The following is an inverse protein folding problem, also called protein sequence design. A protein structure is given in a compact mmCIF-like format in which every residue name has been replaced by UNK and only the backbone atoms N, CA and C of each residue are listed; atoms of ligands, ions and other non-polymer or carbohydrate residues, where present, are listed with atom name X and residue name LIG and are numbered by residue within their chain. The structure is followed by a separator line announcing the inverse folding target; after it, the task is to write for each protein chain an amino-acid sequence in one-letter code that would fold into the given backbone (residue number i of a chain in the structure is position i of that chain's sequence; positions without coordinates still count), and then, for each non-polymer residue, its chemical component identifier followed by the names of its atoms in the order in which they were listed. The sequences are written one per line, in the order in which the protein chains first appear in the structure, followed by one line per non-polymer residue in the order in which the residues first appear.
data_IF_342058297596
#
_entry.id   IF_342058297596
#
_cell.length_a   1.000
_cell.length_b   1.000
_cell.length_c   1.000
_cell.angle_alpha   90.00
_cell.angle_beta   90.00
_cell.angle_gamma   90.00
#
_symmetry.space_group_name_H-M   'P 1'
#
loop_
_entity.id
_entity.type
_entity.pdbx_description
1 polymer ?
#
# COMPACT_ATOMS: atom_id res chain seq x y z
N UNK A 1 25.04 36.67 -38.03
CA UNK A 1 24.42 35.24 -39.19
C UNK A 1 24.21 34.11 -38.86
N UNK A 2 22.82 34.49 -38.03
CA UNK A 2 22.75 32.93 -36.96
C UNK A 2 20.97 33.77 -36.72
N UNK A 3 20.33 34.90 -37.46
CA UNK A 3 18.81 35.28 -36.77
C UNK A 3 17.79 33.98 -37.99
N UNK A 4 18.02 33.00 -38.35
CA UNK A 4 16.70 32.18 -39.01
C UNK A 4 16.39 30.96 -37.96
N UNK A 5 17.19 30.28 -37.04
CA UNK A 5 16.95 29.25 -36.40
C UNK A 5 15.76 29.90 -35.18
N UNK A 6 15.67 31.07 -34.83
CA UNK A 6 14.65 31.24 -33.33
C UNK A 6 13.57 31.77 -34.23
N UNK A 7 13.97 32.31 -35.56
CA UNK A 7 12.18 32.26 -35.90
C UNK A 7 11.44 31.20 -36.59
N UNK A 8 12.18 30.02 -36.96
CA UNK A 8 11.81 28.81 -37.52
C UNK A 8 10.93 28.18 -36.13
N UNK A 9 11.72 28.30 -35.05
CA UNK A 9 11.06 28.00 -33.42
C UNK A 9 10.17 28.20 -33.08
N UNK A 10 9.66 30.14 -33.36
CA UNK A 10 8.73 30.40 -33.06
C UNK A 10 7.41 30.15 -34.12
N UNK A 11 7.79 29.76 -35.58
CA UNK A 11 6.75 29.73 -36.63
C UNK A 11 6.27 28.18 -36.25
N UNK A 12 7.10 26.94 -35.48
CA UNK A 12 6.73 25.76 -35.53
C UNK A 12 5.78 25.75 -33.92
N UNK A 13 5.57 26.39 -33.45
CA UNK A 13 4.64 26.94 -32.13
C UNK A 13 3.41 27.52 -32.28
N UNK A 14 3.08 27.97 -33.84
CA UNK A 14 1.90 28.72 -34.15
C UNK A 14 1.10 28.54 -35.08
N UNK A 15 1.81 27.01 -35.57
CA UNK A 15 0.51 26.52 -36.91
C UNK A 15 -0.41 25.48 -36.35
N UNK A 16 -1.33 25.75 -35.38
CA UNK A 16 -1.94 24.56 -35.23
C UNK A 16 -3.70 24.91 -34.96
N UNK A 17 -4.44 24.95 -36.11
CA UNK A 17 -5.48 25.23 -36.60
C UNK A 17 -5.67 23.95 -36.89
N UNK A 18 -6.42 23.12 -36.05
CA UNK A 18 -7.20 22.03 -36.24
C UNK A 18 -7.16 20.57 -35.15
N UNK A 19 -5.65 20.73 -34.44
CA UNK A 19 -4.90 19.35 -33.70
C UNK A 19 -5.99 19.73 -32.53
N UNK A 20 -6.85 18.84 -31.90
CA UNK A 20 -7.63 18.42 -30.77
C UNK A 20 -6.25 18.46 -29.88
N UNK A 21 -6.45 19.45 -29.52
CA UNK A 21 -5.62 19.24 -27.43
C UNK A 21 -5.85 19.05 -26.42
N UNK A 22 -5.38 17.64 -26.02
CA UNK A 22 -5.72 17.43 -25.07
C UNK A 22 -6.80 18.15 -23.65
N UNK A 23 -5.77 18.89 -23.58
CA UNK A 23 -5.95 20.22 -22.78
C UNK A 23 -7.01 20.53 -22.70
N UNK A 24 -7.42 20.87 -23.91
CA UNK A 24 -8.42 22.13 -23.98
C UNK A 24 -9.68 21.16 -24.03
N UNK A 25 -9.51 20.14 -24.87
CA UNK A 25 -10.63 19.40 -24.71
C UNK A 25 -11.63 19.02 -23.27
N UNK A 26 -10.51 18.84 -22.16
CA UNK A 26 -10.36 18.85 -20.81
C UNK A 26 -11.26 20.25 -20.43
N UNK A 27 -10.94 21.16 -20.67
CA UNK A 27 -11.39 22.92 -20.25
C UNK A 27 -12.96 22.65 -20.88
N UNK A 28 -13.39 22.15 -21.83
CA UNK A 28 -14.03 22.49 -22.83
C UNK A 28 -15.29 21.19 -22.65
N UNK A 29 -14.92 20.25 -21.67
CA UNK A 29 -15.79 19.04 -21.44
C UNK A 29 -17.05 19.85 -20.74
N UNK A 30 -18.05 18.66 -20.84
CA UNK A 30 -19.23 19.29 -19.82
C UNK A 30 -18.95 19.07 -18.60
N UNK A 31 -19.94 19.83 -17.75
CA UNK A 31 -19.27 20.18 -16.21
C UNK A 31 -19.35 18.60 -15.46
N UNK A 32 -19.88 17.49 -15.86
CA UNK A 32 -20.56 15.86 -15.15
C UNK A 32 -18.83 15.47 -16.08
N UNK A 33 -18.23 15.50 -17.03
CA UNK A 33 -17.54 14.77 -17.54
C UNK A 33 -16.32 15.60 -16.61
N UNK A 34 -16.06 16.93 -16.40
CA UNK A 34 -15.13 17.13 -15.73
C UNK A 34 -14.86 16.79 -14.35
N UNK A 35 -15.96 17.31 -13.86
CA UNK A 35 -16.46 16.34 -12.59
C UNK A 35 -15.72 14.82 -12.50
N UNK A 36 -15.89 13.87 -13.30
CA UNK A 36 -15.42 12.66 -13.03
C UNK A 36 -14.42 12.40 -13.65
N UNK A 37 -13.25 13.16 -14.13
CA UNK A 37 -12.08 13.30 -14.56
C UNK A 37 -11.37 13.76 -13.38
N UNK A 38 -11.76 14.37 -12.46
CA UNK A 38 -11.20 15.84 -11.12
C UNK A 38 -11.19 14.53 -10.06
N UNK A 39 -12.40 13.56 -10.02
CA UNK A 39 -12.39 12.66 -8.97
C UNK A 39 -11.05 11.14 -9.59
N UNK A 40 -11.16 11.21 -10.71
CA UNK A 40 -10.18 9.96 -11.33
C UNK A 40 -8.93 10.66 -10.98
N UNK A 41 -8.48 11.72 -11.34
CA UNK A 41 -7.10 12.59 -11.20
C UNK A 41 -7.01 12.09 -9.92
N UNK A 42 -7.83 12.76 -8.71
CA UNK A 42 -7.45 12.39 -7.05
C UNK A 42 -7.65 11.34 -6.86
N UNK A 43 -8.34 10.33 -7.36
CA UNK A 43 -8.12 8.39 -7.06
C UNK A 43 -6.92 7.84 -7.24
N UNK A 44 -6.01 8.27 -8.83
CA UNK A 44 -4.81 8.19 -9.23
C UNK A 44 -3.68 8.61 -8.88
N UNK A 45 -3.83 10.21 -7.95
CA UNK A 45 -2.75 10.90 -7.17
C UNK A 45 -2.96 10.02 -6.00
N UNK A 46 -3.51 9.91 -5.42
CA UNK A 46 -3.79 8.98 -4.03
C UNK A 46 -3.05 7.60 -3.64
N UNK A 47 -3.34 6.82 -5.19
CA UNK A 47 -3.14 5.84 -5.14
C UNK A 47 -1.80 5.53 -5.44
N UNK A 48 -1.12 6.71 -6.65
CA UNK A 48 0.41 6.36 -6.37
C UNK A 48 1.41 7.15 -5.35
N UNK A 49 0.69 8.00 -4.12
CA UNK A 49 1.44 8.60 -3.33
C UNK A 49 1.42 7.47 -2.00
N UNK A 50 -0.01 6.04 -2.13
CA UNK A 50 0.19 5.19 -1.01
C UNK A 50 0.86 3.77 -1.66
N UNK A 51 1.29 4.03 -3.22
CA UNK A 51 2.32 2.80 -3.59
C UNK A 51 3.59 3.19 -3.33
N UNK A 52 4.02 4.25 -3.24
CA UNK A 52 5.19 4.88 -2.90
C UNK A 52 5.49 4.88 -1.39
N UNK A 53 4.71 4.79 -0.38
CA UNK A 53 4.47 5.22 0.51
C UNK A 53 4.64 3.32 1.20
N UNK A 54 3.79 2.44 0.63
CA UNK A 54 3.76 1.03 0.90
C UNK A 54 5.17 0.63 0.67
N UNK A 55 6.06 0.15 -0.81
CA UNK A 55 6.78 0.03 -1.23
C UNK A 55 8.07 -0.19 0.43
N UNK A 56 8.25 1.26 -0.08
CA UNK A 56 9.28 1.94 0.99
C UNK A 56 8.49 1.25 2.63
N UNK A 57 7.79 1.12 2.96
CA UNK A 57 7.72 0.45 4.69
C UNK A 57 7.50 -1.14 4.65
N UNK A 58 7.16 -1.75 3.26
CA UNK A 58 7.48 -3.43 3.27
C UNK A 58 8.98 -3.21 2.65
N UNK A 59 9.56 -2.94 2.00
CA UNK A 59 10.85 -2.89 1.83
C UNK A 59 11.87 -3.00 3.13
N UNK A 60 11.12 -2.10 4.12
CA UNK A 60 11.71 -1.87 5.33
C UNK A 60 11.94 -2.91 6.26
N UNK A 61 10.44 -3.35 6.26
CA UNK A 61 9.98 -3.93 7.23
C UNK A 61 10.24 -5.42 7.07
N UNK A 62 11.00 -5.99 5.53
CA UNK A 62 11.63 -7.38 5.47
C UNK A 62 12.90 -7.16 5.83
N UNK A 63 13.52 -6.10 5.20
CA UNK A 63 15.13 -5.92 5.96
C UNK A 63 15.30 -6.12 6.90
N UNK A 64 14.23 -5.16 7.88
CA UNK A 64 14.89 -5.32 9.60
C UNK A 64 14.35 -6.38 9.96
N UNK A 65 13.25 -7.07 9.64
CA UNK A 65 12.41 -8.10 10.04
C UNK A 65 14.09 -9.65 10.00
N UNK A 66 14.42 -9.45 9.11
CA UNK A 66 15.60 -10.53 8.79
C UNK A 66 16.79 -10.52 9.45
N UNK A 67 17.25 -8.67 9.44
CA UNK A 67 18.04 -8.48 10.27
C UNK A 67 17.94 -8.97 11.80
N UNK A 68 16.90 -8.68 12.09
CA UNK A 68 16.37 -9.40 13.64
C UNK A 68 16.39 -10.92 13.97
N UNK A 69 15.71 -11.31 13.32
CA UNK A 69 16.28 -12.78 12.75
C UNK A 69 17.51 -13.54 12.96
N UNK A 70 18.44 -12.46 11.54
CA UNK A 70 20.44 -12.92 12.15
C UNK A 70 20.38 -13.02 13.57
N UNK A 71 20.52 -11.63 14.23
CA UNK A 71 20.57 -11.37 15.24
C UNK A 71 20.16 -12.17 16.72
N UNK A 72 18.95 -12.31 16.51
CA UNK A 72 18.18 -13.30 17.55
C UNK A 72 18.58 -15.25 17.26
N UNK A 73 18.56 -15.04 16.35
CA UNK A 73 20.19 -16.98 16.28
C UNK A 73 21.15 -16.96 16.09
N UNK A 74 21.73 -15.37 16.35
CA UNK A 74 23.38 -15.56 16.34
C UNK A 74 23.69 -16.34 17.67
N UNK A 75 24.93 -17.17 17.10
CA UNK A 75 25.41 -18.07 18.48
C UNK A 75 24.60 -19.02 19.27
N UNK A 76 23.79 -19.41 18.04
CA UNK A 76 22.79 -21.05 18.07
C UNK A 76 23.85 -22.33 18.30
N UNK A 77 24.91 -22.42 18.23
CA UNK A 77 26.01 -23.54 18.43
C UNK A 77 25.46 -24.36 19.52
N UNK A 78 23.84 -24.49 19.90
CA UNK A 78 23.56 -25.41 20.98
C UNK A 78 23.66 -25.40 22.35
N UNK A 79 23.71 -23.44 21.95
CA UNK A 79 23.95 -22.62 23.64
C UNK A 79 22.87 -22.81 24.00
N UNK A 80 22.18 -22.91 25.71
CA UNK A 80 20.89 -22.67 25.92
C UNK A 80 20.75 -21.14 26.43
N UNK A 81 19.23 -21.11 26.06
CA UNK A 81 18.78 -19.74 26.06
C UNK A 81 18.50 -19.41 27.60
N UNK A 82 19.33 -18.24 27.80
CA UNK A 82 19.56 -17.63 29.23
C UNK A 82 18.57 -16.40 29.17
N UNK A 83 18.30 -16.17 30.37
CA UNK A 83 18.22 -14.89 30.43
C UNK A 83 18.64 -13.65 29.91
N UNK A 84 19.94 -14.11 30.77
CA UNK A 84 20.84 -12.73 29.86
C UNK A 84 21.27 -12.49 28.31
N UNK A 85 20.63 -13.60 28.17
CA UNK A 85 20.91 -13.67 26.26
C UNK A 85 19.65 -13.26 25.77
N UNK A 86 18.72 -13.51 26.40
CA UNK A 86 17.46 -12.80 26.00
C UNK A 86 17.24 -10.86 26.27
N UNK A 87 17.90 -10.66 27.23
CA UNK A 87 17.97 -9.15 28.05
C UNK A 87 19.10 -8.56 26.83
N UNK A 88 19.76 -9.09 26.50
CA UNK A 88 20.72 -8.83 25.20
C UNK A 88 20.10 -8.37 24.25
N UNK A 89 19.43 -9.31 23.30
CA UNK A 89 18.55 -9.12 22.41
C UNK A 89 16.95 -7.82 22.60
N UNK A 90 16.87 -7.98 23.41
CA UNK A 90 15.79 -7.21 24.09
C UNK A 90 16.56 -5.68 24.39
N UNK A 91 18.22 -5.32 24.77
CA UNK A 91 18.31 -4.22 25.05
C UNK A 91 18.99 -3.36 23.13
N UNK A 92 19.13 -4.67 22.39
CA UNK A 92 19.37 -3.94 20.87
C UNK A 92 18.16 -4.11 19.77
N UNK A 93 16.74 -3.75 20.51
CA UNK A 93 15.74 -3.87 19.97
C UNK A 93 15.55 -2.88 19.31
N UNK A 94 16.11 -1.21 19.85
CA UNK A 94 16.22 -0.08 19.06
C UNK A 94 16.58 0.10 17.65
N UNK A 95 17.37 -0.79 17.33
CA UNK A 95 17.93 -1.19 15.77
C UNK A 95 17.16 -1.94 14.77
N UNK A 96 16.15 -2.41 15.63
CA UNK A 96 15.47 -3.00 14.46
C UNK A 96 13.94 -2.37 14.49
N UNK A 97 14.13 -0.99 15.06
CA UNK A 97 12.70 -0.75 13.85
C UNK A 97 11.84 -0.42 13.01
N UNK A 98 10.46 -0.80 13.06
CA UNK A 98 9.76 -1.27 11.99
C UNK A 98 9.46 -2.53 12.13
N UNK A 99 10.70 -3.58 12.61
CA UNK A 99 10.48 -4.99 12.10
C UNK A 99 8.77 -5.54 13.30
N UNK A 100 8.03 -5.95 12.27
CA UNK A 100 7.05 -6.68 13.09
C UNK A 100 7.47 -7.98 13.69
N UNK A 101 8.57 -8.70 13.85
CA UNK A 101 8.72 -9.72 14.46
C UNK A 101 9.61 -8.85 15.65
N UNK A 102 10.20 -8.00 15.31
CA UNK A 102 10.74 -7.33 17.08
C UNK A 102 9.69 -7.15 17.67
N UNK A 103 8.80 -6.23 17.34
CA UNK A 103 7.77 -6.08 17.93
C UNK A 103 7.03 -6.86 18.69
N UNK A 104 6.59 -8.19 17.58
CA UNK A 104 6.37 -9.35 18.57
C UNK A 104 7.08 -9.89 19.68
N UNK A 105 8.03 -9.85 19.45
CA UNK A 105 9.62 -10.48 20.67
C UNK A 105 9.48 -9.43 21.98
N UNK A 106 9.05 -8.48 21.63
CA UNK A 106 9.17 -7.11 22.62
C UNK A 106 8.05 -7.71 23.63
N UNK A 107 6.31 -7.60 22.80
CA UNK A 107 6.09 -7.88 23.85
C UNK A 107 5.66 -9.33 24.18
N UNK A 108 6.25 -10.02 24.04
CA UNK A 108 6.85 -11.76 24.45
C UNK A 108 7.55 -11.84 25.55
N UNK A 109 8.70 -10.81 25.26
CA UNK A 109 9.89 -10.37 25.86
C UNK A 109 9.35 -9.87 27.46
N UNK A 110 8.67 -8.81 27.49
CA UNK A 110 8.06 -8.23 28.43
C UNK A 110 7.15 -8.78 29.44
N UNK A 111 6.38 -9.59 29.02
CA UNK A 111 5.20 -10.74 29.77
C UNK A 111 5.68 -11.33 29.84
N UNK A 112 7.32 -12.14 29.48
CA UNK A 112 7.25 -12.86 30.05
C UNK A 112 8.85 -12.43 31.45
N UNK A 113 8.87 -11.31 31.25
CA UNK A 113 10.01 -10.80 32.51
C UNK A 113 8.89 -10.67 33.77
N UNK A 114 7.48 -10.64 33.49
CA UNK A 114 6.71 -10.23 34.15
C UNK A 114 6.24 -11.38 34.70
N UNK A 115 6.08 -12.46 34.41
CA UNK A 115 5.94 -14.04 34.82
C UNK A 115 6.80 -14.05 35.52
N UNK A 116 7.97 -13.82 35.11
CA UNK A 116 9.43 -14.46 36.27
C UNK A 116 9.43 -13.99 37.10
N UNK A 117 9.41 -12.43 37.04
CA UNK A 117 9.36 -11.44 38.14
C UNK A 117 8.63 -11.67 39.68
N UNK A 118 6.97 -11.53 39.29
CA UNK A 118 6.24 -12.96 40.09
C UNK A 118 6.16 -13.75 40.86
N UNK A 119 7.05 -14.20 40.58
CA UNK A 119 7.80 -15.40 41.32
C UNK A 119 6.44 -17.11 40.84
N UNK A 120 6.87 -17.24 39.71
CA UNK A 120 6.00 -18.25 39.21
C UNK A 120 6.10 -19.08 39.64
N UNK A 121 5.08 -19.15 40.75
CA UNK A 121 5.03 -21.21 41.21
C UNK A 121 4.64 -22.13 40.33
N UNK A 122 5.43 -23.30 40.29
CA UNK A 122 5.46 -24.01 38.95
C UNK A 122 4.05 -24.85 39.14
N UNK A 123 2.71 -24.41 39.53
CA UNK A 123 1.41 -24.72 39.44
C UNK A 123 0.72 -23.88 38.13
N UNK A 124 1.29 -22.68 37.96
CA UNK A 124 0.36 -22.01 36.82
C UNK A 124 1.37 -21.69 35.35
N UNK A 125 2.55 -22.76 35.12
CA UNK A 125 3.66 -22.83 34.32
C UNK A 125 2.59 -22.72 32.25
N UNK A 126 1.31 -23.16 33.01
CA UNK A 126 0.56 -23.29 31.14
C UNK A 126 -0.09 -21.83 31.41
N UNK A 127 -0.81 -21.74 32.55
CA UNK A 127 -1.39 -20.24 32.39
C UNK A 127 -0.13 -19.07 31.61
N UNK A 128 0.63 -19.09 32.21
CA UNK A 128 1.92 -18.11 32.09
C UNK A 128 2.95 -18.32 30.39
N UNK A 129 2.57 -19.49 29.86
CA UNK A 129 2.88 -19.70 28.62
C UNK A 129 1.38 -19.21 27.71
N UNK A 130 0.21 -18.89 28.14
CA UNK A 130 -0.76 -18.46 27.59
C UNK A 130 -1.05 -17.30 27.58
N UNK A 131 -0.40 -16.30 28.43
CA UNK A 131 -0.34 -14.61 28.51
C UNK A 131 0.67 -14.38 28.00
N UNK A 132 1.80 -14.68 27.82
CA UNK A 132 2.84 -14.78 26.83
C UNK A 132 2.46 -14.67 25.44
N UNK A 133 1.89 -15.86 25.38
CA UNK A 133 1.28 -15.94 23.87
C UNK A 133 0.07 -14.92 23.42
N UNK A 134 -0.16 -14.54 24.26
CA UNK A 134 -1.41 -13.86 23.87
C UNK A 134 -0.78 -12.17 23.77
N UNK A 135 -0.02 -11.92 24.26
CA UNK A 135 1.07 -10.48 24.05
C UNK A 135 1.50 -10.58 22.70
N UNK A 136 1.89 -11.48 22.65
CA UNK A 136 2.44 -11.76 21.48
C UNK A 136 1.42 -11.33 20.09
N UNK A 137 0.62 -12.39 20.06
CA UNK A 137 -0.50 -12.46 19.09
C UNK A 137 -0.89 -10.65 18.94
N UNK A 138 -1.57 -10.27 20.34
CA UNK A 138 -1.53 -8.88 20.09
C UNK A 138 -0.80 -7.67 19.51
N UNK A 139 0.35 -7.53 19.77
CA UNK A 139 1.50 -7.15 19.33
C UNK A 139 1.08 -7.87 17.45
N UNK A 140 1.96 -9.04 17.29
CA UNK A 140 1.56 -9.23 15.71
C UNK A 140 0.55 -8.48 15.15
N UNK A 141 -0.98 -8.97 15.41
CA UNK A 141 -2.06 -8.19 14.96
C UNK A 141 -1.81 -6.79 14.85
N UNK A 142 -1.43 -6.10 15.47
CA UNK A 142 -1.54 -4.12 15.80
C UNK A 142 -0.23 -4.28 14.79
N UNK A 143 0.82 -5.23 14.47
CA UNK A 143 1.85 -4.51 13.21
C UNK A 143 0.92 -4.88 11.84
N UNK A 144 0.51 -6.14 11.73
CA UNK A 144 -0.55 -6.72 10.35
C UNK A 144 -1.31 -5.46 10.28
N UNK A 145 -2.24 -5.18 11.09
CA UNK A 145 -3.36 -4.15 10.75
C UNK A 145 -2.14 -2.30 10.40
N UNK A 146 -1.62 -1.92 11.12
CA UNK A 146 -0.57 -1.20 10.41
C UNK A 146 -0.34 -1.40 8.74
N UNK A 147 0.19 -2.41 8.73
CA UNK A 147 0.89 -3.14 7.30
C UNK A 147 -0.36 -3.03 6.43
N UNK A 148 -1.47 -3.00 6.65
CA UNK A 148 -2.83 -3.34 5.56
C UNK A 148 -3.46 -1.75 5.71
N UNK A 149 -2.95 -0.66 6.81
CA UNK A 149 -3.63 0.46 6.47
C UNK A 149 -3.42 1.43 5.19
N UNK A 150 -4.91 1.85 4.57
CA UNK A 150 -4.85 2.42 3.27
C UNK A 150 -5.04 1.15 1.98
N UNK A 151 -4.67 -0.21 2.38
CA UNK A 151 -4.42 -0.78 1.09
C UNK A 151 -6.82 -0.86 0.61
N UNK A 152 -7.40 -0.82 1.56
CA UNK A 152 -8.49 -0.92 1.30
C UNK A 152 -9.07 0.45 0.02
N UNK A 153 -8.07 1.42 0.06
CA UNK A 153 -8.77 2.60 -1.14
C UNK A 153 -7.82 2.40 -2.37
N UNK A 154 -6.89 1.34 -2.06
CA UNK A 154 -5.75 0.55 -3.60
C UNK A 154 -7.03 -0.19 -4.24
N UNK A 155 -7.88 -0.78 -3.07
CA UNK A 155 -8.96 -1.64 -3.82
C UNK A 155 -10.10 -1.67 -4.20
N UNK A 156 -10.49 -0.10 -3.64
CA UNK A 156 -11.91 0.06 -3.97
C UNK A 156 -11.01 1.41 -5.25
N UNK A 157 -10.26 2.01 -5.36
CA UNK A 157 -9.73 2.41 -7.34
C UNK A 157 -9.65 1.29 -7.80
N UNK A 158 -8.55 0.57 -7.52
CA UNK A 158 -9.20 -0.79 -8.77
C UNK A 158 -10.31 -0.61 -9.34
N UNK A 159 -11.06 -1.23 -8.38
CA UNK A 159 -12.69 -2.23 -8.64
C UNK A 159 -13.66 -0.61 -9.04
N UNK A 160 -13.88 0.27 -8.82
CA UNK A 160 -14.50 1.33 -9.00
C UNK A 160 -14.21 2.45 -10.49
N UNK A 161 -12.64 2.66 -10.46
CA UNK A 161 -12.31 3.76 -11.27
C UNK A 161 -12.60 3.35 -12.66
N UNK A 162 -12.56 1.98 -13.08
CA UNK A 162 -13.05 2.67 -14.83
C UNK A 162 -14.38 1.74 -14.99
N UNK A 163 -15.21 1.73 -13.47
CA UNK A 163 -16.97 2.56 -14.08
C UNK A 163 -16.75 3.75 -13.89
N UNK A 164 -16.28 4.61 -13.04
CA UNK A 164 -16.57 6.06 -12.92
C UNK A 164 -16.13 6.62 -14.48
N UNK A 165 -15.03 5.77 -15.01
CA UNK A 165 -14.59 6.51 -16.45
C UNK A 165 -15.55 5.91 -17.17
N UNK A 166 -16.16 4.88 -17.32
CA UNK A 166 -17.33 4.13 -18.32
C UNK A 166 -18.47 5.43 -18.10
N UNK A 167 -18.75 5.36 -16.99
CA UNK A 167 -19.94 6.36 -16.65
C UNK A 167 -19.49 7.71 -17.62
N UNK A 168 -18.13 8.07 -17.17
CA UNK A 168 -18.09 9.68 -18.45
C UNK A 168 -18.42 9.56 -19.72
N UNK A 169 -18.07 8.11 -19.82
CA UNK A 169 -18.10 8.04 -21.54
C UNK A 169 -19.57 7.66 -22.04
N UNK A 170 -20.40 7.11 -21.48
CA UNK A 170 -21.42 6.87 -21.61
C UNK A 170 -22.28 8.47 -21.36
N UNK A 171 -21.64 9.36 -20.49
CA UNK A 171 -22.43 10.65 -20.06
C UNK A 171 -22.11 11.95 -21.55
N UNK A 172 -20.22 11.78 -21.46
CA UNK A 172 -19.98 12.21 -22.98
C UNK A 172 -20.67 12.29 -24.22
N UNK A 173 -21.09 11.26 -24.57
CA UNK A 173 -21.49 10.93 -25.94
C UNK A 173 -22.64 10.88 -25.99
N UNK A 174 -23.76 10.82 -25.00
CA UNK A 174 -25.30 10.97 -24.47
C UNK A 174 -25.03 13.02 -24.55
N UNK A 175 -24.34 13.50 -24.98
CA UNK A 175 -23.94 15.16 -24.97
C UNK A 175 -23.70 15.33 -26.43
N UNK A 176 -22.75 14.22 -26.81
CA UNK A 176 -22.98 14.59 -28.22
C UNK A 176 -24.12 14.58 -29.03
N UNK A 177 -24.90 13.54 -28.70
CA UNK A 177 -25.57 13.49 -29.11
C UNK A 177 -27.02 14.50 -29.02
N UNK A 178 -27.18 14.86 -27.87
CA UNK A 178 -28.08 16.33 -27.37
C UNK A 178 -27.41 17.56 -28.43
N UNK A 179 -26.17 17.76 -28.65
CA UNK A 179 -25.63 18.53 -29.69
C UNK A 179 -26.05 18.90 -30.64
N UNK A 180 -26.11 17.24 -31.15
CA UNK A 180 -26.93 17.23 -32.68
C UNK A 180 -28.28 17.47 -32.73
N UNK A 181 -29.08 17.42 -32.01
CA UNK A 181 -29.96 17.53 -32.06
C UNK A 181 -30.35 19.39 -31.31
N UNK A 182 -30.01 19.61 -31.39
CA UNK A 182 -29.89 21.06 -30.93
C UNK A 182 -28.99 22.14 -32.46
N UNK A 183 -28.00 21.59 -32.96
CA UNK A 183 -27.63 22.28 -33.70
C UNK A 183 -28.27 21.94 -35.37
N UNK A 184 -28.99 20.75 -35.53
CA UNK A 184 -30.05 20.37 -36.53
C UNK A 184 -28.78 19.78 -37.45
N UNK A 185 -27.40 20.04 -37.28
CA UNK A 185 -26.34 19.17 -38.17
C UNK A 185 -25.83 17.72 -37.52
N UNK A 186 -25.67 16.70 -38.24
CA UNK A 186 -24.85 15.87 -38.06
C UNK A 186 -23.71 15.78 -38.36
N UNK A 187 -23.10 17.09 -38.49
CA UNK A 187 -21.73 16.66 -38.98
C UNK A 187 -20.15 16.14 -37.76
N UNK A 188 -19.42 15.76 -37.92
CA UNK A 188 -18.40 14.87 -37.50
C UNK A 188 -18.05 15.91 -36.68
N UNK A 189 -17.55 17.05 -36.91
CA UNK A 189 -16.93 18.61 -36.02
C UNK A 189 -18.01 18.88 -34.85
N UNK A 190 -18.73 18.33 -34.97
CA UNK A 190 -20.00 18.57 -33.88
C UNK A 190 -19.85 17.59 -32.92
N UNK A 191 -19.48 16.22 -33.39
CA UNK A 191 -19.82 15.36 -32.51
C UNK A 191 -18.07 14.91 -31.77
N UNK A 192 -17.35 14.90 -32.91
CA UNK A 192 -16.10 14.41 -32.31
C UNK A 192 -15.06 15.03 -31.06
N UNK A 193 -15.03 16.28 -30.45
CA UNK A 193 -14.66 16.68 -29.35
C UNK A 193 -15.93 16.05 -27.70
N UNK A 194 -16.56 16.25 -27.94
CA UNK A 194 -17.51 15.46 -27.12
C UNK A 194 -17.13 13.72 -26.95
N UNK A 195 -16.77 13.07 -28.08
CA UNK A 195 -16.41 12.01 -27.83
C UNK A 195 -15.25 11.54 -27.01
N UNK A 196 -14.66 12.54 -28.17
CA UNK A 196 -12.94 12.66 -27.55
C UNK A 196 -12.52 12.39 -26.40
N UNK A 197 -13.59 13.59 -25.69
CA UNK A 197 -13.48 13.93 -23.94
C UNK A 197 -14.05 12.97 -23.01
N UNK A 198 -15.22 12.35 -23.64
CA UNK A 198 -15.40 10.89 -23.50
C UNK A 198 -14.72 9.66 -23.14
N UNK A 199 -13.75 9.00 -24.36
CA UNK A 199 -12.93 8.63 -24.41
C UNK A 199 -11.55 8.50 -23.19
N UNK A 200 -11.19 9.97 -23.07
CA UNK A 200 -10.11 10.56 -22.42
C UNK A 200 -10.98 10.14 -21.05
N UNK A 201 -11.85 10.25 -20.60
CA UNK A 201 -12.08 10.06 -19.17
C UNK A 201 -12.32 8.34 -18.79
N UNK A 202 -12.61 7.19 -19.95
CA UNK A 202 -12.40 5.88 -19.75
C UNK A 202 -10.81 5.76 -19.53
N UNK A 203 -10.05 6.54 -20.27
CA UNK A 203 -8.43 5.71 -20.43
C UNK A 203 -7.63 6.54 -18.90
N UNK A 204 -8.43 7.68 -18.42
CA UNK A 204 -7.89 7.96 -16.86
C UNK A 204 -8.72 7.22 -15.85
N UNK A 205 -9.48 6.58 -16.11
CA UNK A 205 -10.12 5.29 -15.26
C UNK A 205 -9.12 4.05 -14.86
N UNK A 206 -8.72 3.53 -15.85
CA UNK A 206 -7.72 2.54 -16.51
C UNK A 206 -6.66 3.14 -16.07
N UNK A 207 -5.90 4.16 -16.40
CA UNK A 207 -4.64 4.65 -16.00
C UNK A 207 -4.82 4.84 -14.18
N UNK A 208 -5.78 4.71 -13.54
CA UNK A 208 -5.99 5.05 -11.64
C UNK A 208 -6.01 3.21 -11.65
N UNK A 209 -6.60 2.83 -12.33
CA UNK A 209 -7.01 1.34 -11.48
C UNK A 209 -5.80 0.44 -11.63
N UNK A 210 -5.24 0.46 -12.54
CA UNK A 210 -4.17 -0.69 -13.24
C UNK A 210 -3.32 -0.84 -12.16
N UNK A 211 -2.70 0.51 -11.83
CA UNK A 211 -1.41 0.23 -11.22
C UNK A 211 -2.08 -0.05 -9.30
N UNK A 212 -3.23 0.61 -9.07
CA UNK A 212 -3.75 0.74 -8.04
C UNK A 212 -3.96 -1.00 -7.74
N UNK A 213 -4.93 -1.55 -8.28
CA UNK A 213 -4.57 -3.40 -8.29
C UNK A 213 -3.62 -4.16 -7.85
N UNK A 214 -2.75 -3.38 -9.34
CA UNK A 214 -1.17 -4.39 -9.08
C UNK A 214 -0.94 -3.88 -8.05
N UNK A 215 -0.82 -2.90 -7.14
CA UNK A 215 -0.21 -2.31 -5.96
C UNK A 215 -0.77 -3.60 -4.81
N UNK A 216 -2.12 -3.41 -4.62
CA UNK A 216 -3.12 -4.44 -4.08
C UNK A 216 -2.72 -5.56 -3.80
N UNK A 217 -2.47 -6.03 -4.95
CA UNK A 217 -2.53 -7.53 -4.90
C UNK A 217 -0.98 -7.38 -4.76
N UNK A 218 0.04 -7.35 -4.67
CA UNK A 218 1.22 -6.82 -4.30
C UNK A 218 1.65 -7.15 -2.64
N UNK A 219 0.91 -5.93 -2.05
CA UNK A 219 0.75 -5.91 -0.85
C UNK A 219 -0.08 -6.64 -0.06
N UNK A 220 -1.22 -7.77 -0.80
CA UNK A 220 -1.78 -8.80 0.05
C UNK A 220 -1.19 -9.99 -0.31
N UNK A 221 0.02 -10.27 -0.87
CA UNK A 221 1.41 -11.31 -1.10
C UNK A 221 1.67 -10.93 0.05
N UNK A 222 2.53 -9.50 0.10
CA UNK A 222 3.30 -9.56 1.09
C UNK A 222 3.38 -9.37 2.54
N UNK A 223 1.66 -8.94 2.88
CA UNK A 223 1.32 -9.52 4.01
C UNK A 223 1.25 -10.64 4.39
N UNK A 224 0.64 -11.92 3.85
CA UNK A 224 0.71 -13.10 3.67
C UNK A 224 2.01 -13.85 4.40
N UNK A 225 3.10 -13.68 3.54
CA UNK A 225 4.48 -14.41 3.45
C UNK A 225 5.01 -13.23 5.26
N UNK A 226 4.72 -11.83 5.64
CA UNK A 226 5.22 -11.57 6.70
C UNK A 226 4.48 -12.05 8.10
N UNK A 227 3.13 -12.40 7.86
CA UNK A 227 2.23 -13.22 9.14
C UNK A 227 2.09 -14.31 9.34
N UNK A 228 2.93 -15.05 7.86
CA UNK A 228 3.70 -16.39 8.03
C UNK A 228 5.06 -16.41 8.71
N UNK A 229 5.35 -15.85 8.50
CA UNK A 229 6.93 -15.36 9.42
C UNK A 229 6.91 -15.30 10.57
N UNK A 230 5.50 -14.12 11.02
CA UNK A 230 5.85 -13.83 12.32
C UNK A 230 4.76 -15.02 13.20
N UNK A 231 3.77 -15.60 12.51
CA UNK A 231 3.40 -16.98 13.28
C UNK A 231 4.86 -17.99 13.49
N UNK A 232 5.52 -18.15 12.55
CA UNK A 232 6.51 -19.43 12.73
C UNK A 232 7.63 -18.62 14.09
N UNK A 233 8.45 -17.78 14.00
CA UNK A 233 8.83 -17.04 15.06
C UNK A 233 7.95 -17.02 16.40
N UNK A 234 6.72 -16.78 16.50
CA UNK A 234 5.58 -17.07 17.44
C UNK A 234 5.89 -18.41 18.24
N UNK A 235 5.93 -19.40 17.58
CA UNK A 235 6.04 -20.99 17.98
C UNK A 235 7.40 -20.81 18.64
N UNK A 236 8.70 -20.96 17.73
CA UNK A 236 9.58 -21.14 17.96
C UNK A 236 9.80 -20.30 19.43
N UNK A 237 9.76 -18.59 19.38
CA UNK A 237 10.09 -18.15 21.17
C UNK A 237 9.20 -19.02 22.18
N UNK A 238 7.89 -19.15 21.84
CA UNK A 238 7.33 -19.73 22.67
C UNK A 238 7.51 -21.43 23.27
N UNK A 239 8.20 -21.72 22.43
CA UNK A 239 8.97 -23.48 22.55
C UNK A 239 10.53 -23.17 23.21
N UNK A 240 10.94 -22.42 23.08
CA UNK A 240 12.22 -21.42 24.16
C UNK A 240 11.52 -21.25 25.29
N UNK A 241 10.99 -20.24 25.46
CA UNK A 241 9.76 -19.87 26.77
C UNK A 241 9.45 -21.33 27.67
N UNK A 242 8.56 -21.94 26.49
CA UNK A 242 8.89 -23.68 27.63
C UNK A 242 9.95 -24.44 28.16
N UNK A 243 10.69 -24.57 27.44
CA UNK A 243 11.86 -25.24 27.19
C UNK A 243 12.75 -24.66 28.38
N UNK A 244 12.85 -23.63 28.49
CA UNK A 244 14.06 -23.02 28.96
C UNK A 244 13.97 -21.70 30.07
N UNK A 245 12.24 -21.50 30.56
CA UNK A 245 11.81 -20.67 31.59
C UNK A 245 11.00 -21.11 32.35
N UNK A 246 10.03 -22.15 31.73
CA UNK A 246 8.75 -22.61 32.19
C UNK A 246 8.36 -23.77 32.59
N UNK A 247 9.66 -24.82 32.26
CA UNK A 247 9.87 -26.20 32.88
C UNK A 247 10.37 -26.10 34.44
N UNK A 248 9.72 -25.94 35.26
CA UNK A 248 10.17 -26.91 36.48
C UNK A 248 9.66 -27.82 36.63
#
# INVERSE_FOLDING_TARGET
MNEPILANLVTLTSSNDGELHPLQLIAEASFVVQLVMLILTLMGIGSFVIIGMKMVRFSKARRVSQAFLDAFWEGEDGSRWTTTRLENVYARLGQFEGSPLAAQFRAGYVELARVLGEGGSGREAEGDTESVERAMRRAARGEITRLEAMLPFLSTTGATAPFIGLFGTVWGIMQSFISIHGSGSASLDVVAPGIAEALIATAMGLVAAIPAVMAYNYAVRFLRVIESEIEAFGYDFLNIVRRSFLRG
#
